data_IF_325031885857
#
_entry.id   IF_325031885857
#
_cell.length_a   1.000
_cell.length_b   1.000
_cell.length_c   1.000
_cell.angle_alpha   90.00
_cell.angle_beta   90.00
_cell.angle_gamma   90.00
#
_symmetry.space_group_name_H-M   'P 1'
#
loop_
_entity.id
_entity.type
_entity.pdbx_description
1 polymer ?
#
# COMPACT_ATOMS: atom_id res chain seq x y z
N UNK A 1 -14.50 -10.34 15.50
CA UNK A 1 -14.25 -10.85 14.03
C UNK A 1 -13.34 -12.01 14.00
N UNK A 2 -13.80 -13.79 13.24
CA UNK A 2 -12.60 -14.29 13.34
C UNK A 2 -11.53 -13.72 11.90
N UNK A 3 -10.51 -14.33 13.09
CA UNK A 3 -8.87 -13.53 11.98
C UNK A 3 -8.98 -14.36 11.04
N UNK A 4 -8.02 -14.04 9.84
CA UNK A 4 -7.69 -14.82 8.82
C UNK A 4 -6.69 -15.11 8.48
N UNK A 5 -5.67 -15.84 7.77
CA UNK A 5 -4.38 -15.92 7.79
C UNK A 5 -4.44 -14.88 6.59
N UNK A 6 -4.38 -13.56 6.65
CA UNK A 6 -4.11 -12.19 5.71
C UNK A 6 -3.10 -11.19 6.39
N UNK A 7 -2.63 -10.78 5.56
CA UNK A 7 -1.96 -9.48 6.23
C UNK A 7 -1.69 -8.54 4.92
N UNK A 8 -2.33 -7.01 5.79
CA UNK A 8 -2.83 -6.10 5.13
C UNK A 8 -1.61 -4.78 5.45
N UNK A 9 -1.10 -4.86 4.53
CA UNK A 9 0.02 -3.72 4.64
C UNK A 9 -0.22 -2.48 3.94
N UNK A 10 -0.44 -1.44 4.53
CA UNK A 10 -1.06 0.34 4.31
C UNK A 10 0.42 1.08 4.26
N UNK A 11 0.67 2.13 4.11
CA UNK A 11 2.41 2.95 4.51
C UNK A 11 1.91 4.23 3.83
N UNK A 12 3.21 4.94 4.37
CA UNK A 12 3.60 6.07 3.39
C UNK A 12 4.26 5.78 1.82
N UNK A 13 4.14 6.52 1.49
CA UNK A 13 4.77 7.13 0.40
C UNK A 13 6.17 6.65 0.23
N UNK A 14 6.70 5.69 -0.89
CA UNK A 14 7.96 4.80 -0.56
C UNK A 14 8.54 4.54 0.63
N UNK A 15 7.74 4.07 1.79
CA UNK A 15 7.80 2.99 3.03
C UNK A 15 8.80 1.90 2.84
N UNK A 16 8.66 1.83 1.36
CA UNK A 16 9.07 0.18 1.08
C UNK A 16 8.23 -1.08 1.32
N UNK A 17 6.74 -0.65 1.11
CA UNK A 17 5.85 -1.96 1.31
C UNK A 17 6.16 -2.97 -0.30
N UNK A 18 6.44 -2.66 -1.14
CA UNK A 18 6.26 -4.02 -2.04
C UNK A 18 6.99 -4.83 -2.23
N UNK A 19 8.62 -4.52 -1.60
CA UNK A 19 10.00 -5.14 -1.40
C UNK A 19 9.94 -6.22 -0.17
N UNK A 20 8.56 -5.50 1.01
CA UNK A 20 8.55 -5.69 2.49
C UNK A 20 7.86 -6.89 2.40
N UNK A 21 6.69 -6.66 1.69
CA UNK A 21 5.47 -7.45 1.02
C UNK A 21 6.16 -8.86 0.37
N UNK A 22 6.90 -8.58 -0.04
CA UNK A 22 7.55 -9.69 -1.15
C UNK A 22 8.24 -10.24 -0.67
N UNK A 23 9.47 -10.02 0.32
CA UNK A 23 9.86 -10.69 1.26
C UNK A 23 9.06 -11.23 2.38
N UNK A 24 7.85 -11.09 2.88
CA UNK A 24 6.80 -11.66 3.61
C UNK A 24 6.55 -12.95 2.67
N UNK A 25 5.66 -12.48 1.63
CA UNK A 25 5.40 -13.62 0.85
C UNK A 25 6.44 -14.89 0.57
N UNK A 26 7.25 -14.73 0.53
CA UNK A 26 8.61 -15.73 -0.39
C UNK A 26 8.89 -16.41 1.20
N UNK A 27 8.99 -15.98 2.72
CA UNK A 27 8.90 -16.52 3.89
C UNK A 27 7.91 -17.28 4.04
N UNK A 28 6.73 -16.76 4.05
CA UNK A 28 5.77 -17.33 4.43
C UNK A 28 4.52 -18.35 3.25
N UNK A 29 5.45 -18.19 2.04
CA UNK A 29 4.91 -19.26 1.11
C UNK A 29 3.41 -18.72 0.87
N UNK A 30 2.90 -17.44 1.16
CA UNK A 30 2.24 -16.57 0.44
C UNK A 30 1.93 -16.41 -0.77
N UNK A 31 0.47 -16.24 -1.06
CA UNK A 31 0.02 -15.75 -2.57
C UNK A 31 0.40 -14.01 -2.09
N UNK A 32 0.57 -13.16 -3.09
CA UNK A 32 -0.07 -11.34 -2.92
C UNK A 32 -0.88 -10.92 -3.40
N UNK A 33 -1.70 -9.68 -2.66
CA UNK A 33 -2.69 -9.01 -4.10
C UNK A 33 -2.28 -7.67 -3.67
N UNK A 34 -2.04 -7.19 -5.14
CA UNK A 34 -1.90 -5.43 -5.26
C UNK A 34 -2.51 -4.86 -5.90
N UNK A 35 -3.27 -3.77 -5.13
CA UNK A 35 -4.05 -2.52 -5.98
C UNK A 35 -3.54 -2.14 -6.93
N UNK A 36 -2.25 -2.03 -6.76
CA UNK A 36 -1.71 -1.12 -7.87
C UNK A 36 -1.73 -1.78 -9.43
N UNK A 37 -1.55 -3.32 -8.82
CA UNK A 37 -1.47 -4.10 -10.17
C UNK A 37 -2.62 -3.96 -11.26
N UNK A 38 -3.70 -4.48 -10.05
CA UNK A 38 -5.59 -4.02 -10.66
C UNK A 38 -6.12 -2.79 -10.74
N UNK A 39 -5.07 -1.47 -10.54
CA UNK A 39 -5.39 -0.18 -11.03
C UNK A 39 -4.96 0.19 -12.89
N UNK A 40 -3.34 -0.86 -12.36
CA UNK A 40 -2.69 -0.55 -13.88
C UNK A 40 -3.39 -1.59 -15.13
N UNK A 41 -4.14 -2.74 -14.66
CA UNK A 41 -4.73 -3.20 -15.47
C UNK A 41 -6.11 -2.66 -16.10
N UNK A 42 -6.71 -2.06 -15.14
CA UNK A 42 -7.89 -1.12 -15.68
C UNK A 42 -7.36 0.16 -16.59
N UNK A 43 -6.24 0.99 -16.42
CA UNK A 43 -5.67 1.99 -17.23
C UNK A 43 -5.61 1.33 -18.40
N UNK A 44 -5.12 0.06 -18.88
CA UNK A 44 -4.69 -0.80 -19.70
C UNK A 44 -6.32 -0.78 -21.02
N UNK A 45 -7.30 -1.37 -20.15
CA UNK A 45 -8.51 -1.92 -20.17
C UNK A 45 -9.24 -0.55 -20.91
N UNK A 46 -8.97 0.70 -20.49
CA UNK A 46 -9.71 2.09 -20.83
C UNK A 46 -8.35 2.87 -21.65
N UNK A 47 -7.17 2.21 -22.40
CA UNK A 47 -6.23 2.49 -22.80
C UNK A 47 -5.67 3.74 -23.12
N UNK A 48 -5.68 3.78 -21.58
CA UNK A 48 -5.14 5.26 -20.86
C UNK A 48 -3.69 4.87 -20.55
N UNK A 49 -2.37 5.99 -20.30
CA UNK A 49 -1.36 5.54 -19.73
C UNK A 49 -1.94 5.58 -17.90
N UNK A 50 -0.88 5.33 -17.27
CA UNK A 50 -1.64 5.85 -15.63
C UNK A 50 -1.48 7.15 -15.38
N UNK A 51 -0.99 8.06 -15.59
CA UNK A 51 -1.01 9.71 -15.73
C UNK A 51 -2.40 9.96 -16.21
N UNK A 52 -2.88 10.15 -17.56
CA UNK A 52 -3.85 10.00 -17.87
C UNK A 52 -5.26 9.33 -17.42
N UNK A 53 -4.70 8.35 -16.68
CA UNK A 53 -5.92 7.45 -15.95
C UNK A 53 -6.16 7.74 -14.43
N UNK A 54 -5.43 8.36 -13.85
CA UNK A 54 -5.30 8.72 -12.80
C UNK A 54 -5.89 10.38 -12.48
N UNK A 55 -5.63 11.20 -13.67
CA UNK A 55 -6.66 11.70 -14.12
C UNK A 55 -8.15 12.33 -14.16
N UNK A 56 -8.56 11.19 -15.02
CA UNK A 56 -9.56 10.43 -15.78
C UNK A 56 -10.62 9.86 -13.80
N UNK A 57 -9.73 9.07 -13.30
CA UNK A 57 -10.33 8.66 -12.46
C UNK A 57 -11.02 9.56 -11.42
N UNK A 58 -10.53 10.92 -11.07
CA UNK A 58 -10.88 11.96 -10.29
C UNK A 58 -12.52 12.41 -10.52
N UNK A 59 -12.82 12.17 -11.83
CA UNK A 59 -14.49 12.27 -12.04
C UNK A 59 -14.75 11.01 -12.40
N UNK A 60 -14.64 9.82 -11.81
CA UNK A 60 -14.61 8.48 -12.16
C UNK A 60 -14.76 7.58 -10.84
N UNK A 61 -15.52 7.96 -9.98
CA UNK A 61 -14.87 7.27 -8.36
C UNK A 61 -15.61 6.10 -8.27
N UNK A 62 -16.34 5.34 -9.21
CA UNK A 62 -16.40 4.26 -9.20
C UNK A 62 -15.58 3.33 -9.48
N UNK A 63 -14.40 3.83 -10.28
CA UNK A 63 -13.32 2.91 -10.59
C UNK A 63 -12.12 2.86 -9.12
N UNK A 64 -12.57 4.08 -8.48
CA UNK A 64 -11.91 3.67 -7.01
C UNK A 64 -12.86 2.70 -6.02
N UNK A 65 -13.95 2.71 -6.43
CA UNK A 65 -14.68 1.77 -5.48
C UNK A 65 -14.36 0.43 -6.15
N UNK A 66 -14.38 0.39 -7.46
CA UNK A 66 -14.17 -1.15 -7.72
C UNK A 66 -12.41 -1.71 -7.69
N UNK A 67 -10.81 -0.93 -7.54
CA UNK A 67 -10.20 -0.64 -6.91
C UNK A 67 -10.06 -1.76 -5.35
N UNK A 68 -10.87 -0.72 -4.79
CA UNK A 68 -10.50 -1.18 -3.48
C UNK A 68 -11.47 -2.12 -3.05
N UNK A 69 -12.79 -2.25 -3.31
CA UNK A 69 -13.55 -3.66 -3.47
C UNK A 69 -13.13 -4.88 -3.73
N UNK A 70 -12.62 -5.02 -5.04
CA UNK A 70 -11.46 -5.91 -5.90
C UNK A 70 -10.38 -6.67 -4.53
N UNK A 71 -9.77 -6.14 -3.43
CA UNK A 71 -9.30 -6.95 -2.85
C UNK A 71 -10.01 -7.77 -1.27
N UNK A 72 -11.33 -7.12 -1.73
CA UNK A 72 -12.24 -7.91 -0.72
C UNK A 72 -12.91 -8.82 -1.38
N UNK A 73 -13.37 -8.98 -2.68
CA UNK A 73 -13.67 -9.66 -3.46
C UNK A 73 -12.51 -11.17 -3.72
N UNK A 74 -11.21 -10.66 -3.86
CA UNK A 74 -10.37 -11.52 -3.72
C UNK A 74 -10.15 -12.87 -2.48
N UNK A 75 -10.35 -11.85 -1.32
CA UNK A 75 -10.45 -12.62 -0.15
C UNK A 75 -11.33 -13.16 0.65
N UNK A 76 -12.47 -13.23 -0.64
CA UNK A 76 -14.02 -14.40 -0.42
C UNK A 76 -13.05 -15.59 -0.38
N UNK A 77 -12.10 -15.44 -1.46
CA UNK A 77 -11.96 -17.44 -1.92
C UNK A 77 -10.93 -17.69 -1.93
N UNK A 78 -9.70 -16.58 -1.18
CA UNK A 78 -8.53 -17.41 -0.58
C UNK A 78 -8.40 -16.47 0.24
N UNK A 79 -6.99 -17.62 0.83
CA UNK A 79 -6.43 -17.44 2.20
C UNK A 79 -4.65 -17.29 2.33
N UNK A 80 -4.02 -17.18 3.13
CA UNK A 80 -2.65 -17.37 2.89
C UNK A 80 -2.31 -16.08 2.10
N UNK A 81 -2.39 -14.97 2.39
CA UNK A 81 -1.90 -13.89 1.54
C UNK A 81 -1.52 -12.25 2.03
N UNK A 82 -0.47 -11.82 1.14
CA UNK A 82 -0.39 -10.26 1.48
C UNK A 82 -1.17 -9.74 0.74
N UNK A 83 -1.71 -8.69 1.41
CA UNK A 83 -2.43 -6.95 0.66
C UNK A 83 -1.56 -6.11 0.25
N UNK A 84 -1.25 -5.91 -0.82
CA UNK A 84 -0.35 -4.36 -0.60
C UNK A 84 -1.21 -3.62 -0.99
N UNK A 85 -1.87 -2.81 -0.30
CA UNK A 85 -2.69 -1.44 -0.67
C UNK A 85 -3.07 -0.27 0.40
N UNK A 86 -3.82 0.42 0.05
CA UNK A 86 -3.54 1.64 1.14
C UNK A 86 -4.47 1.22 2.16
N UNK A 87 -5.88 0.83 1.24
CA UNK A 87 -6.78 0.79 1.86
C UNK A 87 -7.57 -1.27 2.31
N UNK A 88 -6.02 -1.69 2.13
CA UNK A 88 -6.65 -3.33 2.43
C UNK A 88 -7.03 -3.72 4.08
N UNK A 89 -6.69 -2.86 5.03
CA UNK A 89 -6.90 -2.54 6.59
C UNK A 89 -8.92 -2.39 5.76
N UNK A 90 -9.02 -1.96 5.56
CA UNK A 90 -10.63 -1.30 5.21
C UNK A 90 -11.12 -2.69 4.77
N UNK A 91 -10.58 -3.01 3.37
CA UNK A 91 -11.15 -3.90 2.69
C UNK A 91 -11.27 -5.38 3.07
N UNK A 92 -10.70 -5.80 3.87
CA UNK A 92 -10.60 -6.63 4.81
C UNK A 92 -10.26 -6.31 6.40
N UNK A 93 -11.11 -6.62 6.96
CA UNK A 93 -11.05 -5.85 8.01
C UNK A 93 -10.52 -7.20 9.61
N UNK A 94 -10.64 -8.41 9.04
CA UNK A 94 -10.36 -9.58 9.41
C UNK A 94 -8.73 -9.91 9.27
N UNK A 95 -7.99 -9.19 8.51
CA UNK A 95 -6.84 -9.57 8.21
C UNK A 95 -5.71 -8.70 9.41
N UNK A 96 -4.55 -9.36 9.98
CA UNK A 96 -3.41 -8.72 10.13
C UNK A 96 -3.32 -7.19 9.59
N UNK A 97 -3.16 -5.90 10.33
CA UNK A 97 -3.18 -4.90 9.86
C UNK A 97 -2.00 -4.12 9.98
N UNK A 98 -0.99 -3.93 8.78
CA UNK A 98 0.31 -3.02 9.44
C UNK A 98 0.11 -2.15 8.45
N UNK A 99 0.96 -0.98 9.32
CA UNK A 99 0.95 0.48 8.35
C UNK A 99 2.59 0.52 8.63
N UNK A 100 3.42 0.84 7.61
CA UNK A 100 4.33 1.10 7.23
C UNK A 100 4.75 2.87 7.28
N UNK A 101 5.27 3.98 8.19
CA UNK A 101 5.84 4.62 8.28
C UNK A 101 7.40 4.69 7.53
N UNK A 102 7.85 6.03 7.12
CA UNK A 102 9.03 6.39 6.87
C UNK A 102 9.18 7.90 7.02
N UNK A 103 10.54 8.77 7.40
CA UNK A 103 11.16 9.81 7.22
C UNK A 103 10.87 10.29 6.79
N UNK A 104 10.28 11.33 6.05
CA UNK A 104 10.26 12.20 4.59
C UNK A 104 11.49 12.36 3.41
N UNK A 105 12.39 12.57 4.27
CA UNK A 105 13.79 12.79 3.40
C UNK A 105 14.24 11.62 3.02
N UNK A 106 14.35 10.62 3.72
CA UNK A 106 14.37 9.23 3.45
C UNK A 106 14.16 8.78 2.68
N UNK A 107 12.36 8.91 2.55
CA UNK A 107 11.01 8.77 1.60
C UNK A 107 11.43 9.27 -0.08
N UNK A 108 11.56 10.52 0.01
CA UNK A 108 12.02 11.33 -1.08
C UNK A 108 13.41 10.96 -1.48
N UNK A 109 14.63 10.35 -0.48
CA UNK A 109 15.79 10.00 -1.27
C UNK A 109 15.84 8.18 -1.97
N UNK A 110 14.94 6.98 -1.34
CA UNK A 110 14.25 6.02 -2.27
C UNK A 110 13.42 6.46 -3.30
N UNK A 111 12.83 7.60 -3.06
CA UNK A 111 11.86 7.90 -4.44
C UNK A 111 12.36 7.88 -5.22
N UNK A 112 13.59 8.85 -5.00
CA UNK A 112 14.35 10.22 -6.29
C UNK A 112 15.13 9.05 -6.80
N UNK A 113 16.02 7.53 -6.26
CA UNK A 113 17.22 6.74 -6.66
C UNK A 113 16.84 5.79 -7.17
N UNK A 114 14.80 5.40 -7.22
CA UNK A 114 14.57 4.40 -7.51
C UNK A 114 14.49 4.23 -9.04
N UNK A 115 15.09 3.30 -9.86
CA UNK A 115 15.13 3.47 -11.05
C UNK A 115 13.80 3.18 -12.12
N UNK A 116 12.97 2.62 -11.25
CA UNK A 116 11.41 2.39 -11.66
C UNK A 116 10.77 3.43 -12.02
N UNK A 117 10.64 3.89 -10.93
CA UNK A 117 10.23 5.56 -10.07
C UNK A 117 10.91 6.67 -11.91
N UNK A 118 11.85 6.44 -12.11
CA UNK A 118 12.37 7.31 -13.22
C UNK A 118 11.39 7.28 -14.48
N UNK A 119 10.87 5.96 -14.91
CA UNK A 119 10.17 6.11 -16.04
C UNK A 119 9.31 6.82 -16.22
N UNK A 120 8.71 6.96 -15.16
CA UNK A 120 6.86 7.60 -14.61
C UNK A 120 7.37 8.67 -14.22
N UNK A 121 8.42 9.09 -13.03
CA UNK A 121 8.27 9.90 -12.39
C UNK A 121 9.60 10.95 -12.73
N UNK A 122 9.67 12.03 -13.09
CA UNK A 122 11.15 12.55 -13.54
C UNK A 122 11.39 14.10 -12.65
N UNK A 123 12.06 13.90 -11.77
CA UNK A 123 12.98 14.88 -10.56
C UNK A 123 14.02 15.11 -11.24
N UNK A 124 14.59 16.87 -10.80
CA UNK A 124 16.13 16.91 -11.06
C UNK A 124 16.43 17.04 -9.60
N UNK A 125 16.04 17.45 -8.46
CA UNK A 125 16.41 16.96 -7.26
C UNK A 125 15.16 16.00 -5.82
N UNK A 126 16.28 15.59 -5.61
CA UNK A 126 15.59 15.36 -4.22
C UNK A 126 14.57 16.29 -2.90
N UNK A 127 14.75 17.16 -3.45
CA UNK A 127 13.90 17.90 -2.53
C UNK A 127 12.22 18.16 -3.53
N UNK A 128 12.23 18.30 -4.78
CA UNK A 128 11.19 18.36 -6.20
C UNK A 128 10.32 17.03 -5.29
N UNK A 129 11.02 15.80 -5.66
CA UNK A 129 10.76 14.84 -5.42
C UNK A 129 9.89 14.59 -4.12
N UNK A 130 10.69 15.31 -2.92
CA UNK A 130 9.92 15.48 -1.42
C UNK A 130 8.73 16.07 -1.71
N UNK A 131 8.51 17.15 -2.34
CA UNK A 131 7.62 18.17 -2.29
C UNK A 131 6.24 17.50 -3.26
N UNK A 132 6.48 16.78 -4.10
CA UNK A 132 5.83 15.27 -4.89
C UNK A 132 5.15 14.76 -4.15
N UNK A 133 5.88 14.07 -3.51
CA UNK A 133 5.81 12.79 -2.09
C UNK A 133 4.43 13.45 -1.34
N UNK A 134 4.75 14.79 -1.21
CA UNK A 134 4.33 15.48 0.29
C UNK A 134 2.64 15.96 -0.43
N UNK A 135 2.71 16.35 -1.38
CA UNK A 135 1.58 16.71 -2.29
C UNK A 135 0.56 15.39 -2.61
N UNK A 136 1.25 14.61 -2.72
CA UNK A 136 0.38 13.24 -3.59
C UNK A 136 0.09 12.74 -1.98
N UNK A 137 0.37 12.89 -0.91
CA UNK A 137 0.22 12.10 0.71
C UNK A 137 -0.96 12.82 1.03
N UNK A 138 -1.38 14.13 0.51
CA UNK A 138 -2.57 15.08 1.15
C UNK A 138 -3.66 14.82 0.07
N UNK A 139 -3.49 14.81 -1.59
CA UNK A 139 -4.58 14.60 -2.68
C UNK A 139 -4.76 12.84 -2.16
N UNK A 140 -4.17 11.89 -1.66
CA UNK A 140 -4.63 10.54 -1.42
C UNK A 140 -5.62 10.27 -0.32
N UNK A 141 -5.11 11.35 0.81
CA UNK A 141 -5.70 11.43 2.41
C UNK A 141 -7.07 11.84 1.52
N UNK A 142 -7.42 12.99 0.99
CA UNK A 142 -8.37 14.35 1.21
C UNK A 142 -9.36 13.61 -0.01
N UNK A 143 -8.67 12.35 -0.93
CA UNK A 143 -9.58 11.70 -2.03
C UNK A 143 -10.53 10.83 -1.16
N UNK A 144 -9.68 9.93 -0.14
CA UNK A 144 -10.05 8.80 1.08
C UNK A 144 -10.93 9.13 1.58
N UNK A 145 -10.55 10.35 2.72
CA UNK A 145 -11.78 10.97 3.14
C UNK A 145 -13.47 10.95 2.17
N UNK A 146 -13.19 12.09 0.85
CA UNK A 146 -14.32 12.30 0.25
C UNK A 146 -15.02 11.13 0.17
N UNK A 147 -14.54 9.45 -0.40
CA UNK A 147 -15.22 8.83 -0.62
C UNK A 147 -15.32 7.63 0.52
N UNK A 148 -14.54 7.34 1.55
CA UNK A 148 -14.62 6.17 2.23
C UNK A 148 -14.98 7.29 3.63
N UNK A 149 -14.85 8.20 3.72
CA UNK A 149 -15.27 8.93 5.21
C UNK A 149 -13.40 8.56 6.09
N UNK A 150 -12.77 7.48 6.00
CA UNK A 150 -11.42 7.07 6.35
C UNK A 150 -10.53 7.88 6.66
N UNK A 151 -9.32 8.05 7.46
CA UNK A 151 -8.19 8.56 7.54
C UNK A 151 -6.83 7.50 7.30
N UNK A 152 -6.27 7.03 6.43
CA UNK A 152 -5.44 6.04 6.51
C UNK A 152 -4.27 5.88 7.33
N UNK A 153 -4.21 7.87 7.96
CA UNK A 153 -3.22 7.63 8.57
C UNK A 153 -3.54 7.77 10.34
N UNK A 154 -4.86 7.57 10.71
CA UNK A 154 -5.10 6.98 11.87
C UNK A 154 -4.57 5.78 12.46
N UNK A 155 -3.78 5.31 12.73
CA UNK A 155 -3.25 4.37 14.03
C UNK A 155 -3.53 3.61 14.42
N UNK A 156 -5.34 4.04 14.78
CA UNK A 156 -5.86 3.30 16.23
C UNK A 156 -6.60 1.83 14.48
N UNK A 157 -6.54 2.32 13.29
CA UNK A 157 -6.83 1.16 12.90
C UNK A 157 -6.24 -0.01 12.33
N UNK A 158 -4.86 -0.23 13.16
CA UNK A 158 -3.85 -1.10 12.47
C UNK A 158 -2.76 -1.37 14.01
N UNK A 159 -2.96 -3.30 13.73
CA UNK A 159 -2.47 -3.89 14.83
C UNK A 159 -0.95 -3.80 15.28
N UNK A 160 -0.42 -3.05 14.23
CA UNK A 160 1.13 -3.11 14.04
C UNK A 160 1.60 -2.09 13.41
N UNK A 161 2.20 -0.96 13.82
CA UNK A 161 2.66 0.49 12.78
C UNK A 161 4.28 0.06 13.49
N UNK A 162 5.08 0.64 12.11
CA UNK A 162 6.47 -0.03 11.69
C UNK A 162 7.53 0.92 10.72
N UNK A 163 7.62 2.05 12.05
CA UNK A 163 9.24 2.90 10.85
C UNK A 163 10.00 1.81 10.04
N UNK A 164 10.16 2.10 9.21
CA UNK A 164 10.80 1.77 8.11
C UNK A 164 12.10 2.77 7.51
N UNK A 165 12.30 3.66 7.89
CA UNK A 165 13.35 4.59 8.06
C UNK A 165 14.82 3.86 7.90
N UNK A 166 14.61 3.46 9.35
CA UNK A 166 16.19 2.88 9.10
C UNK A 166 16.08 1.28 9.48
N UNK A 167 16.86 0.32 8.44
CA UNK A 167 16.62 -1.42 8.59
C UNK A 167 16.15 -1.73 6.79
N UNK A 168 16.96 -2.82 6.80
CA UNK A 168 16.76 -3.49 5.30
C UNK A 168 14.87 -4.63 5.89
N UNK A 169 14.45 -4.35 4.12
CA UNK A 169 13.46 -4.98 4.05
C UNK A 169 13.60 -6.41 4.58
N UNK A 170 14.39 -7.36 4.71
CA UNK A 170 13.87 -8.46 5.31
C UNK A 170 14.21 -8.66 6.94
N UNK A 171 14.53 -7.86 7.55
CA UNK A 171 14.80 -8.03 8.83
C UNK A 171 13.38 -7.16 9.32
N UNK A 172 12.87 -6.26 8.26
CA UNK A 172 11.41 -5.53 8.45
C UNK A 172 10.34 -6.45 8.34
N UNK A 173 10.52 -7.54 7.21
CA UNK A 173 9.62 -8.60 6.73
C UNK A 173 9.30 -9.69 8.11
N UNK A 174 10.34 -9.94 8.99
CA UNK A 174 10.65 -10.69 10.12
C UNK A 174 10.05 -10.27 10.81
N UNK A 175 9.96 -9.24 11.44
CA UNK A 175 9.28 -8.38 12.80
C UNK A 175 8.15 -8.63 12.86
N UNK A 176 7.64 -8.59 11.12
CA UNK A 176 6.57 -8.72 10.58
C UNK A 176 5.77 -9.71 10.81
N UNK A 177 6.44 -10.67 10.67
CA UNK A 177 5.72 -12.17 10.79
C UNK A 177 5.45 -12.41 12.06
N UNK A 178 6.78 -11.95 13.19
CA UNK A 178 6.64 -12.12 14.28
C UNK A 178 4.99 -11.81 15.00
N UNK A 179 4.93 -10.97 14.67
CA UNK A 179 3.51 -9.96 15.42
C UNK A 179 2.32 -10.41 14.39
N UNK A 180 2.67 -10.89 13.28
CA UNK A 180 1.44 -11.59 12.92
C UNK A 180 1.41 -13.04 13.42
N UNK A 181 2.39 -13.69 13.97
CA UNK A 181 2.29 -15.35 14.68
C UNK A 181 1.54 -14.92 15.66
N UNK A 182 1.95 -13.73 16.46
CA UNK A 182 1.31 -13.93 17.91
C UNK A 182 -0.22 -13.32 17.78
N UNK A 183 -0.38 -12.58 16.68
CA UNK A 183 -1.72 -12.16 16.53
C UNK A 183 -2.58 -13.18 16.19
N UNK A 184 -2.04 -14.56 15.44
CA UNK A 184 -2.88 -15.55 14.98
C UNK A 184 -3.38 -16.32 16.31
N UNK A 185 -2.40 -16.22 16.97
CA UNK A 185 -2.63 -17.16 18.40
C UNK A 185 -4.06 -16.67 19.46
N UNK A 186 -3.96 -15.50 19.18
CA UNK A 186 -4.85 -14.43 20.82
C UNK A 186 -6.03 -15.12 20.22
#
# INVERSE_FOLDING_TARGET
MEKRKIISIAGELASGKGVISKAITEKLNYGIYRNGEYFRKLAKEHNMDITSFNVYVKDHPEIDFEVERSAAEYAKTHDEFVIDARLGWYAVPESFKVYLTVDIDEAARRAFYDEKRKETEKFNTIEEQKQDLIKRYELENERYWNLYHVKKEDLSNYDLVLDTTEGGPEKLADKIIEEYKKWLII
#
